data_IF_528581449245
#
_entry.id   IF_528581449245
#
_cell.length_a   1.000
_cell.length_b   1.000
_cell.length_c   1.000
_cell.angle_alpha   90.00
_cell.angle_beta   90.00
_cell.angle_gamma   90.00
#
_symmetry.space_group_name_H-M   'P 1'
#
loop_
_entity.id
_entity.type
_entity.pdbx_description
1 polymer ?
#
# COMPACT_ATOMS: atom_id res chain seq x y z
N UNK A 1 -20.06 13.89 -14.13
CA UNK A 1 -19.49 12.91 -13.06
C UNK A 1 -18.04 13.82 -12.71
N UNK A 2 -17.82 14.31 -11.77
CA UNK A 2 -16.20 14.96 -11.46
C UNK A 2 -15.37 13.65 -11.48
N UNK A 3 -14.11 14.29 -12.37
CA UNK A 3 -12.77 13.46 -12.08
C UNK A 3 -12.41 12.65 -11.16
N UNK A 4 -12.19 12.05 -10.28
CA UNK A 4 -11.55 11.98 -8.59
C UNK A 4 -9.76 11.74 -9.21
N UNK A 5 -9.19 12.25 -10.26
CA UNK A 5 -8.24 12.07 -10.28
C UNK A 5 -6.88 12.57 -9.68
N UNK A 6 -7.16 13.67 -8.92
CA UNK A 6 -6.44 14.48 -7.83
C UNK A 6 -6.40 13.16 -6.51
N UNK A 7 -7.75 12.97 -5.99
CA UNK A 7 -8.23 12.24 -4.91
C UNK A 7 -6.89 10.36 -5.03
N UNK A 8 -7.39 9.89 -6.68
CA UNK A 8 -6.79 8.78 -6.70
C UNK A 8 -5.41 9.01 -6.80
N UNK A 9 -4.47 10.23 -7.07
CA UNK A 9 -3.16 10.52 -7.20
C UNK A 9 -2.62 10.46 -5.79
N UNK A 10 -3.85 11.26 -5.05
CA UNK A 10 -3.14 11.37 -3.36
C UNK A 10 -3.10 10.10 -3.08
N UNK A 11 -4.18 9.39 -2.64
CA UNK A 11 -4.20 7.84 -2.37
C UNK A 11 -3.01 6.89 -2.87
N UNK A 12 -2.69 6.87 -4.30
CA UNK A 12 -1.50 6.14 -4.45
C UNK A 12 -0.27 6.87 -3.88
N UNK A 13 0.14 7.50 -4.13
CA UNK A 13 1.29 7.88 -3.34
C UNK A 13 1.15 7.27 -1.70
N UNK A 14 -0.16 7.86 -0.94
CA UNK A 14 -0.02 7.33 0.11
C UNK A 14 0.09 5.54 0.61
N UNK A 15 -0.51 5.31 -0.50
CA UNK A 15 -0.10 3.55 -0.40
C UNK A 15 1.21 3.35 -0.79
N UNK A 16 1.48 4.10 -1.79
CA UNK A 16 2.46 3.41 -2.16
C UNK A 16 3.92 3.34 -1.34
N UNK A 17 4.11 4.94 -0.99
CA UNK A 17 4.70 5.36 0.20
C UNK A 17 4.46 5.02 1.74
N UNK A 18 3.57 3.59 1.76
CA UNK A 18 3.40 2.89 3.32
C UNK A 18 3.16 3.85 4.10
N UNK A 19 1.97 5.06 4.22
CA UNK A 19 2.12 6.20 5.15
C UNK A 19 0.46 5.45 6.04
N UNK A 20 0.82 5.34 7.51
CA UNK A 20 0.06 5.32 8.15
C UNK A 20 -0.94 6.11 8.19
N UNK A 21 -2.63 5.94 8.48
CA UNK A 21 -3.22 6.83 8.34
C UNK A 21 -3.98 6.89 9.40
N UNK A 22 -3.53 6.28 10.71
CA UNK A 22 -3.43 6.24 11.75
C UNK A 22 -2.48 7.46 13.17
N UNK A 23 -1.56 7.09 12.24
CA UNK A 23 0.16 7.58 12.86
C UNK A 23 0.24 9.28 12.72
N UNK A 24 1.29 9.39 12.97
CA UNK A 24 1.63 11.13 13.17
C UNK A 24 1.55 11.67 11.91
N UNK A 25 1.88 11.36 10.89
CA UNK A 25 1.19 11.61 9.36
C UNK A 25 -0.32 12.03 9.16
N UNK A 26 -1.12 11.53 9.93
CA UNK A 26 -2.41 11.32 9.42
C UNK A 26 -3.13 12.48 8.52
N UNK A 27 -2.80 13.42 9.25
CA UNK A 27 -3.09 14.94 9.47
C UNK A 27 -2.59 15.87 8.13
N UNK A 28 -1.42 15.14 7.81
CA UNK A 28 -0.78 15.55 5.91
C UNK A 28 -1.76 14.85 5.26
N UNK A 29 -1.70 13.16 5.28
CA UNK A 29 -2.75 12.84 4.37
C UNK A 29 -4.01 13.09 4.11
N UNK A 30 -4.69 13.47 5.33
CA UNK A 30 -5.84 13.92 5.21
C UNK A 30 -6.03 15.25 5.15
N UNK A 31 -5.14 16.05 4.92
CA UNK A 31 -5.59 17.37 4.16
C UNK A 31 -4.93 17.36 3.03
N UNK A 32 -3.93 16.44 2.30
CA UNK A 32 -4.02 16.45 0.95
C UNK A 32 -5.45 15.49 0.36
N UNK A 33 -5.93 14.72 0.81
CA UNK A 33 -7.07 14.11 0.24
C UNK A 33 -7.61 14.79 0.40
N UNK A 34 -8.27 16.07 1.41
CA UNK A 34 -9.93 16.82 1.40
C UNK A 34 -9.46 18.22 0.32
N UNK A 35 -8.30 18.34 0.67
CA UNK A 35 -7.84 19.36 -0.41
C UNK A 35 -8.25 18.79 -2.45
N UNK A 36 -7.49 17.56 -2.48
CA UNK A 36 -8.04 17.05 -3.71
C UNK A 36 -8.81 16.58 -4.23
N UNK A 37 -9.68 16.22 -2.81
CA UNK A 37 -11.69 16.25 -3.23
C UNK A 37 -12.23 17.53 -3.32
N UNK A 38 -11.58 19.09 -2.86
CA UNK A 38 -12.30 20.24 -3.12
C UNK A 38 -11.58 20.60 -4.48
N UNK A 39 -10.49 20.39 -4.93
CA UNK A 39 -10.08 20.32 -6.50
C UNK A 39 -10.78 19.64 -8.05
N UNK A 40 -11.02 18.54 -7.27
CA UNK A 40 -12.09 17.84 -7.98
C UNK A 40 -13.30 17.78 -7.89
N UNK A 41 -14.17 18.39 -6.92
CA UNK A 41 -15.50 19.00 -6.62
C UNK A 41 -15.39 20.26 -7.50
N UNK A 42 -14.42 21.22 -8.09
CA UNK A 42 -14.07 22.12 -8.42
C UNK A 42 -13.73 22.25 -10.29
N UNK A 43 -14.01 20.87 -10.58
CA UNK A 43 -13.82 19.88 -11.98
C UNK A 43 -14.00 21.41 -13.35
N UNK A 44 -15.12 22.01 -13.38
CA UNK A 44 -15.30 23.02 -14.67
C UNK A 44 -15.22 24.49 -14.22
N UNK A 45 -14.71 25.01 -12.94
CA UNK A 45 -14.11 26.32 -12.68
C UNK A 45 -12.70 26.26 -12.59
N UNK A 46 -11.93 27.60 -13.10
CA UNK A 46 -10.92 27.57 -12.76
C UNK A 46 -10.33 27.82 -11.32
N UNK A 47 -10.09 26.60 -10.89
CA UNK A 47 -9.84 26.76 -9.35
C UNK A 47 -8.86 27.72 -8.72
N UNK A 48 -9.66 28.17 -7.35
CA UNK A 48 -8.63 29.46 -6.95
C UNK A 48 -7.40 29.08 -7.07
N UNK A 49 -6.16 30.30 -7.12
CA UNK A 49 -4.96 29.90 -7.06
C UNK A 49 -4.23 29.66 -5.70
N UNK A 50 -5.07 30.22 -4.76
CA UNK A 50 -4.66 29.86 -3.33
C UNK A 50 -5.16 28.27 -3.00
N UNK A 51 -6.08 27.47 -3.25
CA UNK A 51 -6.32 26.46 -3.29
C UNK A 51 -5.56 25.50 -4.08
N UNK A 52 -5.16 25.61 -5.21
CA UNK A 52 -4.10 25.15 -6.35
C UNK A 52 -2.78 25.30 -5.30
N UNK A 53 -2.42 26.49 -4.74
CA UNK A 53 -0.86 26.69 -3.74
C UNK A 53 -0.51 25.79 -2.95
N UNK A 54 -1.80 25.59 -1.96
CA UNK A 54 -2.42 24.77 -0.92
C UNK A 54 -2.47 23.47 -0.96
N UNK A 55 -2.77 22.71 -2.14
CA UNK A 55 -3.06 21.68 -2.81
C UNK A 55 -1.46 21.24 -2.82
N UNK A 56 -0.30 22.33 -3.60
CA UNK A 56 0.81 21.71 -4.14
C UNK A 56 1.88 21.94 -2.61
N UNK A 57 1.88 22.71 -1.77
CA UNK A 57 2.45 22.43 -0.49
C UNK A 57 2.09 21.45 0.53
N UNK A 58 0.58 20.73 0.28
CA UNK A 58 0.10 19.69 1.05
C UNK A 58 0.69 18.42 0.38
N UNK A 59 1.06 18.17 -0.74
CA UNK A 59 1.46 17.24 -1.42
C UNK A 59 3.31 17.52 -1.59
N UNK A 60 4.19 18.46 -1.30
CA UNK A 60 5.39 18.35 -0.79
C UNK A 60 5.58 18.20 0.42
N UNK A 61 4.86 18.04 1.46
CA UNK A 61 4.81 18.26 2.68
C UNK A 61 4.83 16.12 2.57
N UNK A 62 3.52 15.55 1.79
CA UNK A 62 3.24 14.51 1.53
C UNK A 62 4.27 13.65 1.40
N UNK A 63 5.02 14.08 0.25
CA UNK A 63 6.41 13.53 0.18
C UNK A 63 7.66 13.22 0.64
N UNK A 64 7.52 14.83 1.32
CA UNK A 64 8.70 14.70 2.55
C UNK A 64 8.51 13.83 3.79
N UNK A 65 6.73 13.24 4.15
CA UNK A 65 6.49 12.16 4.86
C UNK A 65 6.57 10.48 4.62
N UNK A 66 6.14 10.58 2.95
CA UNK A 66 6.76 9.27 2.55
C UNK A 66 8.33 8.94 2.62
N UNK A 67 9.22 10.14 2.13
CA UNK A 67 10.35 9.97 2.01
C UNK A 67 10.99 9.42 3.49
N UNK A 68 10.77 10.48 4.48
CA UNK A 68 10.80 9.61 6.06
C UNK A 68 10.33 8.86 6.46
N UNK A 69 9.64 8.27 6.12
CA UNK A 69 8.80 6.80 6.61
C UNK A 69 9.59 5.75 6.11
N UNK A 70 10.15 5.71 4.31
CA UNK A 70 10.92 4.91 3.85
C UNK A 70 12.31 5.14 4.28
N UNK A 71 12.88 5.91 4.47
CA UNK A 71 14.15 6.18 5.62
C UNK A 71 13.90 5.07 6.44
N UNK A 72 12.99 5.73 7.41
CA UNK A 72 13.09 5.26 8.91
C UNK A 72 12.76 3.46 8.51
N UNK A 73 11.80 2.66 7.32
CA UNK A 73 12.12 1.19 7.26
C UNK A 73 13.25 1.17 6.53
N UNK A 74 14.22 1.26 5.85
CA UNK A 74 15.16 1.02 5.23
C UNK A 74 16.41 1.23 6.66
N UNK A 75 16.18 1.64 7.89
CA UNK A 75 17.09 1.95 8.57
C UNK A 75 16.80 0.67 10.01
N UNK A 76 15.64 0.18 9.29
CA UNK A 76 15.65 -0.33 10.73
C UNK A 76 15.77 -2.62 10.05
N UNK A 77 16.18 -2.28 8.73
CA UNK A 77 16.42 -3.51 7.56
C UNK A 77 18.12 -4.16 7.50
N UNK A 78 18.89 -2.46 8.30
CA UNK A 78 20.41 -2.60 8.28
C UNK A 78 20.59 -2.83 9.61
N UNK A 79 19.83 -3.73 10.90
CA UNK A 79 19.68 -4.14 12.14
C UNK A 79 19.44 -5.21 12.09
N UNK A 80 19.49 -5.80 11.18
CA UNK A 80 19.21 -7.69 11.22
C UNK A 80 20.99 -8.10 11.69
N UNK A 81 21.24 -9.16 12.97
CA UNK A 81 22.08 -8.87 13.19
C UNK A 81 22.17 -10.33 11.63
N UNK A 82 23.80 -10.21 11.10
CA UNK A 82 24.21 -10.89 10.04
C UNK A 82 24.21 -12.20 11.14
N UNK A 83 23.49 -13.12 10.47
CA UNK A 83 23.99 -14.91 10.61
C UNK A 83 25.13 -15.37 10.60
N UNK A 84 25.26 -15.22 11.89
CA UNK A 84 26.79 -15.86 12.22
C UNK A 84 26.93 -17.01 11.27
N UNK A 85 27.94 -17.35 10.66
CA UNK A 85 28.32 -18.44 9.89
C UNK A 85 28.32 -19.89 10.74
N UNK A 86 27.78 -20.75 10.80
CA UNK A 86 27.67 -21.74 11.50
C UNK A 86 28.44 -22.84 10.41
N UNK A 87 29.62 -23.26 10.86
CA UNK A 87 30.19 -23.80 9.87
C UNK A 87 29.33 -25.07 9.36
N UNK A 88 29.90 -25.04 8.16
CA UNK A 88 29.29 -26.82 7.67
C UNK A 88 29.72 -27.87 7.97
N UNK A 89 28.45 -28.39 8.46
CA UNK A 89 28.23 -29.62 9.24
C UNK A 89 26.91 -29.98 8.78
N UNK A 90 26.40 -31.08 7.36
CA UNK A 90 25.85 -32.84 7.06
C UNK A 90 24.24 -32.21 7.75
N UNK A 91 23.40 -31.99 6.51
CA UNK A 91 22.52 -33.15 6.79
C UNK A 91 21.16 -32.29 5.69
N UNK A 92 20.62 -32.81 4.61
CA UNK A 92 19.96 -32.33 3.60
C UNK A 92 18.26 -32.11 4.60
N UNK A 93 18.04 -31.76 4.16
CA UNK A 93 16.42 -31.59 4.92
C UNK A 93 15.25 -33.07 4.31
N UNK A 94 14.40 -33.51 4.80
CA UNK A 94 14.20 -34.60 4.41
C UNK A 94 12.58 -33.61 3.36
N UNK A 95 12.93 -33.68 1.95
CA UNK A 95 11.08 -33.34 1.12
C UNK A 95 9.78 -33.67 1.72
N UNK A 96 9.50 -32.26 2.41
CA UNK A 96 8.15 -32.35 2.74
C UNK A 96 7.18 -32.55 1.92
N UNK A 97 6.81 -33.85 1.11
CA UNK A 97 5.79 -34.13 0.18
C UNK A 97 4.59 -33.55 0.95
N UNK A 98 4.33 -32.23 0.71
CA UNK A 98 2.97 -31.53 0.80
C UNK A 98 2.09 -32.32 0.07
N UNK A 99 1.49 -33.44 0.65
CA UNK A 99 0.01 -33.89 1.09
C UNK A 99 -0.80 -33.48 1.18
N UNK A 100 -1.54 -32.30 0.91
CA UNK A 100 -3.16 -31.68 1.37
C UNK A 100 -3.30 -31.25 0.26
N UNK A 101 -5.00 -32.36 0.06
CA UNK A 101 -5.91 -32.03 -1.28
C UNK A 101 -6.40 -31.09 -0.72
N UNK A 102 -5.81 -29.83 -1.92
CA UNK A 102 -6.63 -28.26 -1.89
C UNK A 102 -8.49 -28.69 -1.87
N UNK A 103 -8.79 -27.92 -1.19
CA UNK A 103 -10.30 -28.07 -0.76
C UNK A 103 -11.15 -27.55 -1.98
N UNK A 104 -10.71 -26.90 -2.82
CA UNK A 104 -11.18 -26.34 -3.77
C UNK A 104 -11.45 -27.69 -4.95
N UNK A 105 -10.57 -28.81 -4.73
CA UNK A 105 -11.21 -30.17 -5.47
C UNK A 105 -12.64 -30.71 -4.97
N UNK A 106 -12.11 -30.27 -3.55
CA UNK A 106 -14.10 -31.49 -3.58
C UNK A 106 -14.85 -30.48 -3.76
N UNK A 107 -15.16 -29.01 -3.89
CA UNK A 107 -15.84 -28.25 -4.09
C UNK A 107 -16.41 -28.31 -5.76
N UNK A 108 -15.60 -28.61 -6.49
CA UNK A 108 -15.34 -28.89 -8.14
C UNK A 108 -16.14 -30.47 -8.28
N UNK A 109 -15.99 -30.96 -7.92
CA UNK A 109 -16.21 -32.26 -7.71
C UNK A 109 -18.17 -32.44 -7.37
N UNK A 110 -18.31 -31.72 -6.31
CA UNK A 110 -19.99 -31.33 -5.81
C UNK A 110 -20.33 -30.76 -6.41
N UNK A 111 -20.21 -30.15 -7.24
CA UNK A 111 -20.81 -28.65 -8.15
C UNK A 111 -21.27 -29.51 -10.07
N UNK A 112 -20.19 -30.74 -9.86
CA UNK A 112 -20.51 -31.35 -11.35
C UNK A 112 -21.86 -32.54 -11.07
N UNK A 113 -21.61 -32.95 -10.05
CA UNK A 113 -22.74 -33.85 -9.48
C UNK A 113 -23.86 -33.43 -9.48
N UNK A 114 -23.90 -32.18 -8.92
CA UNK A 114 -25.30 -31.24 -8.96
C UNK A 114 -26.18 -30.91 -10.35
N UNK A 115 -24.78 -31.46 -11.72
CA UNK A 115 -24.93 -30.96 -12.60
C UNK A 115 -25.80 -31.97 -13.83
N UNK A 116 -25.70 -33.27 -13.59
CA UNK A 116 -25.97 -34.95 -13.85
C UNK A 116 -26.35 -35.58 -13.08
N UNK A 117 -27.58 -35.05 -12.40
CA UNK A 117 -29.04 -35.17 -11.88
C UNK A 117 -29.95 -34.11 -12.19
#
# INVERSE_FOLDING_TARGET
MASRARLVAVNRVVTAGGLDESGVDAAIVDQARNLARMLDKLDKVDPPLNLLRLYDSALTKLQRAVERNLSANRGRKATEPEPMDVPEGVTSPPALTIVEESPLAKLRREKQARRAG
#
